data_IF_457631025428
#
_entry.id   IF_457631025428
#
_cell.length_a   1.000
_cell.length_b   1.000
_cell.length_c   1.000
_cell.angle_alpha   90.00
_cell.angle_beta   90.00
_cell.angle_gamma   90.00
#
_symmetry.space_group_name_H-M   'P 1'
#
loop_
_entity.id
_entity.type
_entity.pdbx_description
1 polymer ?
#
# COMPACT_ATOMS: atom_id res chain seq x y z
N UNK A 1 -5.30 -17.50 -8.99
CA UNK A 1 -5.26 -17.07 -10.23
C UNK A 1 -4.61 -16.82 -10.98
N UNK A 2 -3.59 -17.63 -11.85
CA UNK A 2 -2.67 -17.88 -12.55
C UNK A 2 -4.06 -17.07 -13.79
N UNK A 3 -3.88 -16.34 -14.79
CA UNK A 3 -4.51 -16.54 -15.66
C UNK A 3 -3.98 -17.24 -17.29
N UNK A 4 -4.02 -18.04 -17.58
CA UNK A 4 -3.65 -18.89 -17.95
C UNK A 4 -4.26 -18.71 -19.81
N UNK A 5 -3.52 -17.98 -20.46
CA UNK A 5 -4.57 -17.73 -21.79
C UNK A 5 -3.74 -18.96 -22.64
N UNK A 6 -4.78 -19.93 -22.65
CA UNK A 6 -4.73 -21.27 -23.73
C UNK A 6 -5.38 -20.76 -24.90
N UNK A 7 -5.00 -20.66 -25.90
CA UNK A 7 -5.16 -20.86 -27.21
C UNK A 7 -5.16 -19.41 -27.81
N UNK A 8 -4.30 -18.29 -27.77
CA UNK A 8 -4.07 -16.88 -28.30
C UNK A 8 -2.83 -17.06 -28.78
N UNK A 9 -2.06 -17.83 -28.56
CA UNK A 9 -0.37 -17.69 -28.21
C UNK A 9 0.03 -18.57 -29.88
N UNK A 10 0.06 -18.06 -31.22
CA UNK A 10 0.79 -18.45 -32.54
C UNK A 10 2.15 -19.01 -31.89
N UNK A 11 2.57 -20.27 -32.04
CA UNK A 11 3.58 -20.43 -31.84
C UNK A 11 4.92 -20.22 -32.70
N UNK A 12 5.48 -18.74 -32.46
CA UNK A 12 5.84 -17.32 -33.46
C UNK A 12 7.27 -17.53 -32.58
N UNK A 13 8.76 -17.30 -33.33
CA UNK A 13 9.58 -17.48 -32.43
C UNK A 13 10.30 -16.01 -32.11
N UNK A 14 9.42 -15.18 -32.30
CA UNK A 14 9.74 -13.89 -32.10
C UNK A 14 8.60 -13.19 -31.76
N UNK A 15 7.57 -13.35 -31.02
CA UNK A 15 6.58 -12.79 -30.66
C UNK A 15 6.28 -11.86 -29.81
N UNK A 16 5.95 -10.50 -30.01
CA UNK A 16 5.59 -9.60 -29.55
C UNK A 16 4.18 -9.76 -29.14
N UNK A 17 4.07 -9.69 -27.44
CA UNK A 17 2.83 -9.67 -26.93
C UNK A 17 2.62 -8.53 -26.22
N UNK A 18 1.21 -8.18 -26.90
CA UNK A 18 0.71 -6.70 -26.41
C UNK A 18 -0.61 -6.98 -25.64
N UNK A 19 -0.88 -7.51 -24.44
CA UNK A 19 -1.63 -7.73 -23.04
C UNK A 19 -2.65 -6.47 -23.00
N UNK A 20 -3.97 -6.18 -23.39
CA UNK A 20 -4.85 -5.41 -22.67
C UNK A 20 -5.47 -5.98 -21.30
N UNK A 21 -5.79 -5.96 -19.83
CA UNK A 21 -6.33 -6.06 -18.93
C UNK A 21 -7.56 -5.49 -19.01
N UNK A 22 -8.67 -5.59 -19.02
CA UNK A 22 -9.63 -5.17 -18.26
C UNK A 22 -10.48 -5.43 -17.00
N UNK A 23 -10.54 -5.06 -15.94
CA UNK A 23 -11.16 -5.36 -14.55
C UNK A 23 -12.18 -4.37 -14.44
N UNK A 24 -13.43 -4.54 -14.05
CA UNK A 24 -14.67 -4.24 -13.91
C UNK A 24 -15.23 -4.64 -12.73
N UNK A 25 -15.23 -4.13 -11.24
CA UNK A 25 -16.19 -3.72 -9.98
C UNK A 25 -15.95 -2.40 -9.56
N UNK A 26 -16.88 -2.93 -8.75
CA UNK A 26 -17.26 -2.10 -7.68
C UNK A 26 -16.47 -1.47 -6.58
N UNK A 27 -15.76 -0.72 -6.40
CA UNK A 27 -14.92 -0.17 -4.87
C UNK A 27 -15.81 0.03 -4.03
N UNK A 28 -16.06 -0.18 -2.85
CA UNK A 28 -16.95 0.48 -1.74
C UNK A 28 -15.92 1.69 -0.83
N UNK A 29 -14.74 1.30 -1.07
CA UNK A 29 -14.01 1.76 -0.39
C UNK A 29 -12.82 2.79 -0.86
N UNK A 30 -12.92 3.88 -1.04
CA UNK A 30 -11.96 4.80 -2.06
C UNK A 30 -10.64 5.08 -1.39
N UNK A 31 -10.02 5.94 -2.53
CA UNK A 31 -8.15 6.31 -2.15
C UNK A 31 -8.25 7.23 -0.81
N UNK A 32 -9.52 7.88 -1.08
CA UNK A 32 -9.58 9.08 0.56
C UNK A 32 -9.52 8.41 1.44
N UNK A 33 -10.71 7.67 1.66
CA UNK A 33 -11.31 7.12 3.10
C UNK A 33 -10.41 5.97 3.05
N UNK A 34 -9.03 5.21 2.11
CA UNK A 34 -8.08 3.89 2.70
C UNK A 34 -7.32 4.83 3.86
N UNK A 35 -6.68 6.15 2.66
CA UNK A 35 -5.88 7.25 3.48
C UNK A 35 -6.44 7.45 4.97
N UNK A 36 -7.72 8.02 5.24
CA UNK A 36 -8.03 8.16 6.43
C UNK A 36 -8.13 7.00 7.71
N UNK A 37 -8.49 5.84 7.55
CA UNK A 37 -8.04 4.73 7.52
C UNK A 37 -6.71 4.02 8.54
N UNK A 38 -5.74 4.38 6.99
CA UNK A 38 -4.49 4.60 7.43
C UNK A 38 -3.72 5.21 8.49
N UNK A 39 -4.20 6.59 8.32
CA UNK A 39 -3.82 7.38 9.41
C UNK A 39 -4.22 7.55 10.46
N UNK A 40 -5.57 7.49 10.85
CA UNK A 40 -5.88 7.00 12.31
C UNK A 40 -5.47 5.52 12.81
N UNK A 41 -5.12 4.59 11.90
CA UNK A 41 -4.72 3.16 12.59
C UNK A 41 -3.67 3.41 13.00
N UNK A 42 -2.36 4.18 12.55
CA UNK A 42 -1.01 4.42 12.90
C UNK A 42 -0.93 5.15 13.71
N UNK A 43 -1.68 6.30 13.94
CA UNK A 43 -1.82 7.34 14.91
C UNK A 43 -2.10 6.69 16.09
N UNK A 44 -3.29 5.86 16.21
CA UNK A 44 -3.91 5.24 17.72
C UNK A 44 -2.75 3.82 17.86
N UNK A 45 -1.98 3.54 17.37
CA UNK A 45 -1.32 2.00 17.21
C UNK A 45 0.14 2.22 17.38
N UNK A 46 0.49 3.61 16.86
CA UNK A 46 2.00 3.88 16.60
C UNK A 46 2.31 5.11 17.32
N UNK A 47 2.04 6.37 17.14
CA UNK A 47 1.75 7.35 17.35
C UNK A 47 1.52 8.82 16.21
N UNK A 48 2.14 9.61 16.85
CA UNK A 48 2.32 11.10 16.22
C UNK A 48 3.79 10.68 15.27
N UNK A 49 3.15 11.77 14.18
CA UNK A 49 4.70 11.84 13.06
C UNK A 49 4.08 11.24 12.21
N UNK A 50 4.06 10.11 12.45
CA UNK A 50 3.14 9.06 11.09
C UNK A 50 1.92 9.69 10.37
N UNK A 51 2.21 9.90 9.21
CA UNK A 51 1.14 9.49 8.47
C UNK A 51 1.06 9.27 6.81
N UNK A 52 0.09 9.02 6.44
CA UNK A 52 -0.17 7.93 4.78
C UNK A 52 -0.26 8.92 3.88
N UNK A 53 0.38 8.37 2.47
CA UNK A 53 0.88 9.08 1.25
C UNK A 53 -0.35 8.90 0.51
N UNK A 54 -0.14 9.30 -1.04
CA UNK A 54 -0.99 8.68 -1.51
C UNK A 54 -1.20 7.47 -2.18
N UNK A 55 -2.77 6.84 -1.69
CA UNK A 55 -2.68 4.86 -2.13
C UNK A 55 -2.76 4.80 -3.43
N UNK A 56 -2.49 3.55 -3.34
CA UNK A 56 -2.17 2.76 -5.14
C UNK A 56 -3.05 1.80 -4.72
N UNK A 57 -4.28 0.92 -5.69
CA UNK A 57 -5.06 0.62 -6.03
C UNK A 57 -4.25 -1.08 -6.45
N UNK A 58 -3.84 -1.79 -5.36
CA UNK A 58 -3.65 -2.69 -5.71
C UNK A 58 -4.65 -4.39 -6.00
N UNK A 59 -3.92 -4.60 -7.27
CA UNK A 59 -4.99 -6.13 -7.86
C UNK A 59 -4.50 -7.13 -8.13
N UNK A 60 -4.85 -8.25 -7.05
CA UNK A 60 -4.42 -9.32 -7.45
C UNK A 60 -5.56 -10.79 -7.24
N UNK A 61 -5.30 -11.86 -8.00
CA UNK A 61 -5.96 -12.76 -7.68
C UNK A 61 -6.72 -13.45 -6.51
N UNK A 62 -6.56 -12.79 -5.07
CA UNK A 62 -7.04 -12.95 -4.27
C UNK A 62 -7.43 -11.78 -3.27
N UNK A 63 -7.23 -10.51 -3.67
CA UNK A 63 -7.30 -9.39 -2.78
C UNK A 63 -7.36 -8.45 -3.89
N UNK A 64 -8.47 -7.24 -3.91
CA UNK A 64 -8.29 -5.82 -3.97
C UNK A 64 -8.11 -4.88 -2.75
N UNK A 65 -7.02 -4.51 -2.82
CA UNK A 65 -7.03 -3.46 -1.54
C UNK A 65 -6.08 -2.39 -1.73
N UNK A 66 -6.09 -0.79 -1.38
CA UNK A 66 -5.85 -0.42 -1.20
C UNK A 66 -4.25 -0.23 -0.65
N UNK A 67 -3.39 -0.15 -0.38
CA UNK A 67 -1.89 0.06 -0.57
C UNK A 67 -1.96 1.37 -0.15
N UNK A 68 -1.63 2.32 0.87
CA UNK A 68 -1.44 3.14 1.75
C UNK A 68 0.20 3.50 2.22
N UNK A 69 0.97 3.78 1.37
CA UNK A 69 2.72 4.58 2.17
C UNK A 69 2.46 5.27 3.35
N UNK A 70 3.45 4.79 4.11
CA UNK A 70 3.31 5.40 5.58
C UNK A 70 4.33 5.91 5.27
N UNK A 71 4.85 7.56 6.08
CA UNK A 71 6.10 8.49 5.64
C UNK A 71 5.78 8.74 7.64
N UNK A 72 7.21 8.62 7.74
CA UNK A 72 7.36 9.88 9.27
C UNK A 72 7.50 11.13 8.49
N UNK A 73 7.21 11.95 9.70
CA UNK A 73 7.83 13.60 9.72
C UNK A 73 7.93 14.10 10.78
N UNK A 74 9.23 15.06 11.03
CA UNK A 74 9.48 15.91 11.99
C UNK A 74 9.16 17.01 12.32
N UNK A 75 8.85 17.72 13.21
CA UNK A 75 8.14 19.54 12.99
C UNK A 75 9.73 20.20 13.07
N UNK A 76 10.43 19.99 12.96
CA UNK A 76 11.84 20.31 12.57
C UNK A 76 11.92 20.40 11.60
N UNK A 77 11.66 19.61 10.65
CA UNK A 77 11.80 18.98 9.25
C UNK A 77 11.47 18.92 8.26
N UNK A 78 10.13 18.50 8.47
CA UNK A 78 8.73 18.36 7.85
C UNK A 78 9.41 16.99 7.37
N UNK A 79 8.78 16.11 6.40
CA UNK A 79 8.45 14.92 5.53
C UNK A 79 9.80 14.45 5.82
N UNK A 80 10.38 13.44 6.27
CA UNK A 80 11.60 12.28 6.05
C UNK A 80 11.41 11.63 4.95
N UNK A 81 10.88 10.52 5.38
CA UNK A 81 10.62 9.29 4.06
C UNK A 81 9.49 8.32 4.99
N UNK A 82 9.32 7.15 3.43
CA UNK A 82 8.83 6.25 4.15
C UNK A 82 9.12 5.14 4.84
N UNK A 83 8.39 4.58 5.54
CA UNK A 83 9.24 3.73 6.73
C UNK A 83 8.07 2.38 6.63
N UNK A 84 6.97 2.32 5.94
CA UNK A 84 6.07 1.22 5.75
C UNK A 84 4.87 1.25 4.84
N UNK A 85 4.16 0.67 4.85
CA UNK A 85 2.71 0.58 4.09
C UNK A 85 1.59 0.06 4.76
N UNK A 86 0.00 0.63 4.82
CA UNK A 86 -0.87 -0.12 5.23
C UNK A 86 -1.68 -0.56 4.30
N UNK A 87 -2.07 -1.87 4.10
CA UNK A 87 -3.10 -2.15 3.29
C UNK A 87 -4.82 -2.23 3.64
N UNK A 88 -5.84 -1.48 2.73
CA UNK A 88 -6.92 -1.71 3.60
C UNK A 88 -8.12 -2.08 2.61
N UNK A 89 -8.49 -3.46 2.88
CA UNK A 89 -9.80 -4.01 1.68
C UNK A 89 -10.39 -3.34 1.09
N UNK A 90 -10.32 -3.07 -0.23
CA UNK A 90 -10.91 -1.91 -0.85
C UNK A 90 -12.79 -2.58 -1.28
N UNK A 91 -13.24 -3.94 -0.21
CA UNK A 91 -14.55 -3.72 -0.40
C UNK A 91 -15.35 -3.72 0.99
N UNK A 92 -14.38 -3.94 1.83
CA UNK A 92 -14.64 -3.84 3.12
C UNK A 92 -13.92 -2.57 4.13
N UNK A 93 -12.93 -2.33 3.61
CA UNK A 93 -12.06 -1.80 4.52
C UNK A 93 -11.77 -1.74 5.63
N UNK A 94 -11.64 -3.06 5.91
CA UNK A 94 -10.59 -3.53 6.65
C UNK A 94 -9.20 -3.40 6.43
N UNK A 95 -8.67 -3.56 7.94
CA UNK A 95 -7.31 -3.04 7.72
C UNK A 95 -6.16 -4.04 7.64
N UNK A 96 -5.64 -4.58 6.69
CA UNK A 96 -5.07 -6.08 6.79
C UNK A 96 -3.17 -5.35 7.00
N UNK A 97 -3.27 -5.28 8.00
CA UNK A 97 -2.26 -5.20 8.94
C UNK A 97 -1.92 -6.20 10.65
N UNK A 98 -0.73 -6.86 11.09
CA UNK A 98 -1.15 -7.72 12.04
C UNK A 98 0.51 -6.55 12.97
N UNK A 99 0.68 -6.94 14.31
CA UNK A 99 1.30 -6.57 15.08
C UNK A 99 2.76 -6.42 14.74
N UNK A 100 3.12 -7.35 13.93
CA UNK A 100 4.69 -7.52 13.26
C UNK A 100 4.53 -6.21 12.08
N UNK A 101 3.93 -6.11 11.04
CA UNK A 101 4.20 -4.84 10.53
C UNK A 101 4.20 -3.54 11.25
N UNK A 102 3.59 -3.65 12.17
CA UNK A 102 3.46 -2.13 13.23
C UNK A 102 4.64 -1.90 13.72
N UNK A 103 5.27 -2.96 14.36
CA UNK A 103 6.75 -2.87 14.66
C UNK A 103 7.75 -2.90 13.90
N UNK A 104 7.55 -3.03 12.55
CA UNK A 104 8.85 -3.00 11.95
C UNK A 104 8.33 -1.37 11.34
N UNK A 105 7.19 -0.33 11.33
CA UNK A 105 7.04 0.70 10.85
C UNK A 105 7.49 1.09 12.03
N UNK A 106 6.68 1.06 13.00
CA UNK A 106 7.91 1.82 14.40
C UNK A 106 9.65 1.73 14.33
N UNK A 107 9.62 0.72 14.01
CA UNK A 107 11.36 1.06 14.47
C UNK A 107 12.29 0.95 12.90
N UNK A 108 11.34 1.81 11.86
CA UNK A 108 11.98 1.74 10.51
C UNK A 108 11.56 3.43 10.58
N UNK A 109 10.68 4.07 11.58
CA UNK A 109 10.79 5.73 11.98
C UNK A 109 11.43 5.67 13.03
N UNK A 110 11.68 4.85 13.73
CA UNK A 110 12.78 5.31 15.11
C UNK A 110 13.97 5.76 14.42
N UNK A 111 14.46 4.47 13.12
CA UNK A 111 15.49 4.63 12.69
C UNK A 111 16.14 5.80 11.56
N UNK A 112 14.86 5.99 10.74
CA UNK A 112 14.76 7.42 10.10
C UNK A 112 15.28 8.18 10.89
N UNK A 113 14.10 8.82 11.63
CA UNK A 113 14.32 9.94 12.73
C UNK A 113 15.96 10.47 13.24
N UNK A 114 16.22 9.11 13.92
CA UNK A 114 17.51 8.94 14.23
C UNK A 114 18.73 9.70 13.15
N UNK A 115 18.57 8.75 11.88
CA UNK A 115 19.87 9.55 10.79
C UNK A 115 19.44 10.69 10.85
N UNK A 116 18.73 11.59 10.98
CA UNK A 116 18.51 12.96 10.97
C UNK A 116 18.43 13.76 11.91
N UNK A 117 18.97 12.63 13.07
CA UNK A 117 19.43 13.83 14.61
C UNK A 117 20.84 14.08 14.86
N UNK A 118 21.69 13.94 13.84
CA UNK A 118 23.08 14.69 13.39
C UNK A 118 22.82 15.03 12.69
#
# INVERSE_FOLDING_TARGET
MSVELQGVVPQLPTARIDVSINVSTTLNVTAYTAKRKANTFVLNRIGTGLFGDEPQLIVTDRLICWRVPIFVSMASRGRLGQVGQIEIDAQTGEILADDNSLKDIAANAERLVASFAL
#
